data_IF_063039898386
#
_entry.id   IF_063039898386
#
_cell.length_a   1.000
_cell.length_b   1.000
_cell.length_c   1.000
_cell.angle_alpha   90.00
_cell.angle_beta   90.00
_cell.angle_gamma   90.00
#
_symmetry.space_group_name_H-M   'P 1'
#
loop_
_entity.id
_entity.type
_entity.pdbx_description
1 polymer ?
#
# COMPACT_ATOMS: atom_id res chain seq x y z
N UNK A 1 3.50 21.65 0.78
CA UNK A 1 4.95 20.86 0.54
C UNK A 1 4.83 19.46 0.22
N UNK A 2 5.27 19.21 -1.24
CA UNK A 2 5.71 17.44 -1.81
C UNK A 2 6.08 16.62 -0.94
N UNK A 3 6.10 15.75 -0.99
CA UNK A 3 6.95 14.77 0.00
C UNK A 3 6.68 14.43 -0.86
N UNK A 4 8.28 13.10 -1.72
CA UNK A 4 8.57 12.35 -2.02
C UNK A 4 8.98 11.17 -1.40
N UNK A 5 7.87 9.79 -1.75
CA UNK A 5 9.02 8.61 -1.33
C UNK A 5 10.42 8.34 -1.92
N UNK A 6 11.11 7.51 -0.72
CA UNK A 6 12.46 7.45 -0.95
C UNK A 6 12.72 6.41 -0.07
N UNK A 7 13.42 5.62 -0.09
CA UNK A 7 14.29 4.25 0.21
C UNK A 7 15.83 4.37 0.76
N UNK A 8 16.20 4.78 1.92
CA UNK A 8 17.25 4.21 2.16
C UNK A 8 17.67 3.67 2.61
N UNK A 9 19.15 2.55 2.27
CA UNK A 9 19.70 1.77 2.85
C UNK A 9 20.98 1.95 3.61
N UNK A 10 21.20 1.85 4.36
CA UNK A 10 22.68 1.86 4.92
C UNK A 10 23.15 1.01 6.08
N UNK A 11 24.11 0.91 6.41
CA UNK A 11 24.54 0.67 8.45
C UNK A 11 23.96 0.57 9.39
N UNK A 12 24.16 0.67 10.21
CA UNK A 12 23.58 0.70 11.58
C UNK A 12 24.26 1.69 12.65
N UNK A 13 25.33 1.86 11.77
CA UNK A 13 26.70 2.81 12.29
C UNK A 13 26.02 4.46 11.85
N UNK A 14 25.88 5.30 12.89
CA UNK A 14 25.42 5.99 13.25
C UNK A 14 23.97 6.42 12.39
N UNK A 15 23.01 5.47 12.65
CA UNK A 15 21.94 5.28 12.03
C UNK A 15 20.92 6.68 12.42
N UNK A 16 20.71 6.58 14.08
CA UNK A 16 20.41 7.94 14.94
C UNK A 16 20.54 9.21 14.25
N UNK A 17 21.94 9.91 13.52
CA UNK A 17 22.01 11.17 13.16
C UNK A 17 21.33 11.15 11.79
N UNK A 18 21.08 9.54 11.44
CA UNK A 18 20.78 10.00 9.84
C UNK A 18 19.09 9.84 10.06
N UNK A 19 18.46 9.56 11.07
CA UNK A 19 17.06 9.52 11.59
C UNK A 19 16.55 11.01 11.89
N UNK A 20 17.67 11.77 12.79
CA UNK A 20 17.58 12.99 13.40
C UNK A 20 17.36 13.80 11.75
N UNK A 21 18.82 13.67 10.92
CA UNK A 21 18.63 14.46 9.96
C UNK A 21 17.88 14.18 9.00
N UNK A 22 16.94 13.13 8.66
CA UNK A 22 15.56 13.23 8.20
C UNK A 22 14.63 14.15 8.67
N UNK A 23 14.17 13.95 10.26
CA UNK A 23 13.30 14.81 10.90
C UNK A 23 13.44 16.36 10.56
N UNK A 24 14.76 16.76 10.90
CA UNK A 24 15.22 17.96 10.78
C UNK A 24 15.20 18.34 8.95
N UNK A 25 15.19 17.63 8.34
CA UNK A 25 14.53 18.05 6.90
C UNK A 25 13.28 17.85 6.87
N UNK A 26 12.53 17.87 7.75
CA UNK A 26 10.85 17.56 7.70
C UNK A 26 10.33 16.33 7.23
N UNK A 27 11.01 15.30 7.10
CA UNK A 27 11.04 14.22 6.12
C UNK A 27 9.85 13.29 7.96
N UNK A 28 9.44 12.16 7.58
CA UNK A 28 8.71 11.04 8.11
C UNK A 28 9.07 9.98 7.86
N UNK A 29 9.34 9.11 8.93
CA UNK A 29 9.63 7.26 8.68
C UNK A 29 8.77 6.79 8.65
N UNK A 30 8.25 5.95 7.63
CA UNK A 30 6.65 5.54 7.28
C UNK A 30 7.03 3.90 8.05
N UNK A 31 8.73 3.37 7.33
CA UNK A 31 9.13 2.12 8.11
C UNK A 31 10.04 1.61 8.34
N UNK A 32 10.66 1.02 9.08
CA UNK A 32 12.39 1.02 9.49
C UNK A 32 12.08 -1.00 9.67
N UNK A 33 12.95 -1.60 8.66
CA UNK A 33 13.32 -2.86 8.70
C UNK A 33 15.24 -2.86 8.99
N UNK A 34 15.61 -3.18 10.31
CA UNK A 34 17.04 -3.98 10.00
C UNK A 34 17.07 -5.10 9.85
N UNK A 35 17.77 -5.51 9.05
CA UNK A 35 18.10 -6.85 8.84
C UNK A 35 19.89 -6.87 8.96
N UNK A 36 20.20 -7.78 10.30
CA UNK A 36 21.36 -8.28 10.44
C UNK A 36 22.34 -6.33 10.59
N UNK A 37 23.27 -6.34 9.58
CA UNK A 37 24.14 -5.20 9.65
C UNK A 37 23.53 -3.81 9.06
N UNK A 38 22.53 -4.26 8.14
CA UNK A 38 21.93 -3.07 6.99
C UNK A 38 20.47 -2.57 7.52
N UNK A 39 20.33 -1.62 7.17
CA UNK A 39 19.24 -0.92 7.72
C UNK A 39 18.34 -0.08 6.39
N UNK A 40 17.00 -0.24 6.11
CA UNK A 40 16.48 -0.08 5.19
C UNK A 40 15.47 0.87 6.11
N UNK A 41 15.29 2.40 5.74
CA UNK A 41 14.64 2.78 5.82
C UNK A 41 13.81 3.57 4.74
N UNK A 42 12.09 3.76 4.98
CA UNK A 42 10.86 4.27 3.77
C UNK A 42 11.05 5.11 4.88
N UNK A 43 10.73 6.40 3.57
CA UNK A 43 10.60 7.52 4.21
C UNK A 43 10.04 8.75 3.30
N UNK A 44 8.93 9.35 3.86
CA UNK A 44 8.64 10.36 2.94
C UNK A 44 9.25 12.19 3.13
N UNK A 45 9.98 12.58 2.18
CA UNK A 45 10.68 13.34 2.11
C UNK A 45 10.37 14.83 1.47
N UNK A 46 10.50 15.94 1.64
CA UNK A 46 10.32 17.07 0.49
C UNK A 46 11.32 17.08 -0.46
N UNK A 47 10.92 17.07 -1.40
CA UNK A 47 11.91 16.61 -2.95
C UNK A 47 13.21 17.32 -2.92
N UNK A 48 13.24 18.97 -2.61
CA UNK A 48 14.09 19.82 -2.45
C UNK A 48 15.54 19.20 -1.82
N UNK A 49 15.16 18.40 -0.62
CA UNK A 49 16.38 17.88 0.35
C UNK A 49 16.71 17.00 0.03
N UNK A 50 16.27 15.91 -0.93
CA UNK A 50 16.79 14.58 -1.30
C UNK A 50 18.36 14.43 -1.91
N UNK A 51 18.59 15.74 -1.98
CA UNK A 51 19.90 16.06 -2.28
C UNK A 51 20.72 16.31 -1.49
N UNK A 52 20.40 16.98 -0.33
CA UNK A 52 21.36 17.20 1.13
C UNK A 52 21.28 15.66 1.83
N UNK A 53 20.10 14.91 2.45
CA UNK A 53 20.24 13.55 3.06
C UNK A 53 21.24 12.79 1.59
N UNK A 54 21.48 12.92 0.56
CA UNK A 54 22.41 11.96 -0.40
C UNK A 54 24.10 12.44 -0.09
N UNK A 55 24.29 13.40 -0.30
CA UNK A 55 25.20 14.09 0.47
C UNK A 55 25.96 13.58 1.58
N UNK A 56 24.74 13.23 2.74
CA UNK A 56 24.97 13.19 4.11
C UNK A 56 25.37 11.90 4.10
N UNK A 57 24.32 10.77 3.51
CA UNK A 57 24.14 9.91 3.42
C UNK A 57 25.91 9.47 2.87
N UNK A 58 26.81 9.37 2.00
CA UNK A 58 27.72 9.56 1.28
C UNK A 58 28.67 8.63 1.74
N UNK A 59 28.75 9.40 3.05
CA UNK A 59 29.85 8.65 4.09
C UNK A 59 29.75 7.61 4.85
N UNK A 60 28.73 7.56 4.56
CA UNK A 60 28.21 6.57 5.57
C UNK A 60 27.78 5.20 4.72
N UNK A 61 28.11 5.34 3.62
CA UNK A 61 27.75 4.39 2.86
C UNK A 61 26.29 4.12 2.08
N UNK A 62 25.99 5.11 2.73
CA UNK A 62 24.39 4.63 2.17
C UNK A 62 23.83 5.30 0.94
N UNK A 63 23.08 4.50 0.48
CA UNK A 63 22.05 4.39 -0.83
C UNK A 63 20.65 4.89 -0.51
N UNK A 64 20.45 5.83 -1.60
CA UNK A 64 18.97 6.49 -1.72
C UNK A 64 18.74 6.01 -2.89
N UNK A 65 16.97 5.47 -3.09
CA UNK A 65 16.50 5.11 -3.86
C UNK A 65 15.34 5.36 -4.16
N UNK A 66 14.64 6.24 -5.08
CA UNK A 66 12.88 6.45 -5.26
C UNK A 66 12.37 5.06 -5.19
N UNK A 67 11.54 5.60 -4.61
CA UNK A 67 10.57 3.96 -4.16
C UNK A 67 8.98 4.61 -4.11
N UNK A 68 8.00 4.80 -5.13
CA UNK A 68 6.73 5.62 -5.64
C UNK A 68 5.97 4.93 -4.73
N UNK A 69 5.99 3.58 -4.02
CA UNK A 69 5.53 2.57 -3.55
C UNK A 69 5.27 2.85 -1.98
N UNK A 70 6.01 3.33 -1.53
CA UNK A 70 5.82 3.82 0.22
C UNK A 70 4.93 4.83 0.50
N UNK A 71 4.37 4.65 1.34
CA UNK A 71 3.06 4.87 1.95
C UNK A 71 2.14 4.65 1.31
N UNK A 72 2.09 3.41 0.50
CA UNK A 72 0.81 2.94 0.12
C UNK A 72 0.45 1.26 1.01
N UNK A 73 -1.24 0.91 1.06
CA UNK A 73 -1.67 -0.60 1.17
C UNK A 73 -1.98 -0.64 -0.08
N UNK A 74 -1.58 -2.10 -0.70
CA UNK A 74 -2.15 -2.54 -1.88
C UNK A 74 -2.91 -3.99 -1.45
N UNK A 75 -4.08 -4.38 -1.91
CA UNK A 75 -4.41 -5.76 -2.03
C UNK A 75 -4.33 -6.03 -2.72
N UNK A 76 -3.67 -7.27 -2.75
CA UNK A 76 -3.02 -8.69 -3.79
C UNK A 76 -4.24 -10.05 -3.88
N UNK A 77 -5.31 -9.86 -4.14
CA UNK A 77 -6.69 -10.40 -4.62
C UNK A 77 -6.64 -11.62 -5.33
N UNK A 78 -6.55 -12.95 -4.69
CA UNK A 78 -7.03 -14.31 -5.34
C UNK A 78 -7.95 -15.12 -5.76
N UNK A 79 -8.04 -15.93 -6.29
CA UNK A 79 -9.18 -16.50 -6.65
C UNK A 79 -9.76 -17.36 -5.26
N UNK A 80 -8.35 -18.27 -4.70
CA UNK A 80 -8.38 -18.85 -3.64
C UNK A 80 -7.00 -18.94 -3.30
N UNK A 81 -7.01 -19.25 -2.00
CA UNK A 81 -5.75 -19.45 -0.86
C UNK A 81 -5.59 -21.14 -0.53
N UNK A 82 -6.31 -21.46 -1.21
CA UNK A 82 -6.22 -23.22 -0.77
C UNK A 82 -4.82 -23.80 -1.38
N UNK A 83 -3.99 -24.57 -0.33
CA UNK A 83 -2.56 -24.99 -0.81
C UNK A 83 -2.44 -25.54 -2.57
N UNK A 84 -3.28 -26.23 -2.67
CA UNK A 84 -3.52 -26.47 -4.42
C UNK A 84 -3.68 -26.01 -5.48
N UNK A 85 -4.17 -24.28 -4.86
CA UNK A 85 -4.79 -23.22 -5.64
C UNK A 85 -3.84 -22.18 -5.11
N UNK A 86 -2.74 -21.90 -4.56
CA UNK A 86 -2.09 -20.95 -3.99
C UNK A 86 -0.73 -20.93 -5.00
N UNK A 87 -1.37 -19.38 -6.03
CA UNK A 87 -0.40 -19.56 -7.34
C UNK A 87 1.19 -18.68 -6.67
N UNK A 88 2.21 -19.32 -6.85
CA UNK A 88 3.58 -18.62 -6.70
C UNK A 88 3.59 -17.28 -7.12
N UNK A 89 2.97 -17.09 -8.23
CA UNK A 89 2.64 -15.78 -9.16
C UNK A 89 2.03 -14.54 -8.34
N UNK A 90 1.25 -15.00 -7.15
CA UNK A 90 0.44 -13.90 -6.57
C UNK A 90 1.53 -13.73 -5.37
N UNK A 91 1.97 -14.73 -4.64
CA UNK A 91 3.20 -14.32 -3.78
C UNK A 91 4.37 -13.57 -4.48
N UNK A 92 5.05 -13.87 -5.34
CA UNK A 92 5.75 -13.00 -6.23
C UNK A 92 5.40 -11.63 -6.47
N UNK A 93 4.22 -11.28 -6.64
CA UNK A 93 3.89 -10.04 -6.98
C UNK A 93 3.92 -9.41 -5.63
N UNK A 94 3.43 -10.00 -4.34
CA UNK A 94 3.05 -9.46 -3.51
C UNK A 94 4.29 -9.23 -2.63
N UNK A 95 5.58 -10.25 -2.88
CA UNK A 95 7.02 -9.97 -2.21
C UNK A 95 7.20 -8.69 -3.47
N UNK A 96 7.13 -8.41 -4.32
CA UNK A 96 7.60 -7.32 -5.30
C UNK A 96 7.00 -6.34 -5.47
N UNK A 97 6.16 -5.91 -4.61
CA UNK A 97 5.32 -4.67 -4.38
C UNK A 97 5.91 -4.36 -2.99
N UNK A 98 6.46 -5.32 -1.66
CA UNK A 98 7.05 -4.69 -0.90
C UNK A 98 8.53 -4.41 -0.97
N UNK A 99 9.41 -4.85 -1.65
CA UNK A 99 10.76 -4.63 -2.14
C UNK A 99 10.54 -3.48 -2.99
N UNK A 100 9.33 -2.97 -3.29
CA UNK A 100 9.76 -1.27 -3.94
C UNK A 100 8.78 -0.50 -3.30
N UNK A 101 8.80 -0.73 -1.53
CA UNK A 101 7.90 0.01 -0.60
C UNK A 101 6.55 0.06 -0.23
N UNK A 102 6.09 -0.78 -1.08
CA UNK A 102 4.17 -0.87 -0.76
C UNK A 102 3.78 -2.10 0.66
N UNK A 103 3.18 -1.75 1.04
CA UNK A 103 2.55 -2.68 2.40
C UNK A 103 1.32 -3.66 1.19
N UNK A 104 1.87 -4.70 1.02
CA UNK A 104 0.90 -5.65 0.38
C UNK A 104 0.57 -6.20 1.16
N UNK A 105 -0.92 -6.74 1.20
CA UNK A 105 -1.80 -7.67 1.70
C UNK A 105 -2.40 -8.63 1.11
N UNK A 106 -2.30 -10.02 0.88
CA UNK A 106 -2.70 -10.86 0.47
C UNK A 106 -4.35 -11.22 0.63
N UNK A 107 -5.15 -11.19 -0.44
CA UNK A 107 -6.53 -11.40 0.03
C UNK A 107 -7.28 -12.72 -0.88
N UNK A 108 -7.19 -13.62 -0.55
CA UNK A 108 -8.26 -14.81 -0.90
C UNK A 108 -9.72 -15.45 -0.90
N UNK A 109 -10.33 -15.26 -1.71
CA UNK A 109 -11.67 -15.25 -1.61
C UNK A 109 -11.86 -16.45 -0.89
N UNK A 110 -13.05 -16.60 -0.44
CA UNK A 110 -13.89 -17.98 -0.10
C UNK A 110 -14.14 -18.75 -1.07
N UNK A 111 -14.85 -18.33 -2.11
CA UNK A 111 -15.85 -19.15 -3.43
C UNK A 111 -14.90 -18.46 -4.55
N UNK A 112 -13.76 -18.17 -5.03
CA UNK A 112 -13.53 -17.98 -6.42
C UNK A 112 -12.88 -19.34 -6.71
N UNK A 113 -12.63 -20.53 -6.63
CA UNK A 113 -12.13 -21.39 -7.30
C UNK A 113 -12.99 -22.12 -8.79
N UNK A 114 -12.11 -22.82 -9.06
CA UNK A 114 -12.52 -23.05 -10.23
C UNK A 114 -12.21 -21.86 -11.67
N UNK A 115 -13.25 -22.77 -12.84
CA UNK A 115 -13.73 -21.59 -14.14
C UNK A 115 -14.88 -20.94 -13.67
N UNK A 116 -16.37 -21.18 -13.08
CA UNK A 116 -17.51 -20.79 -13.37
C UNK A 116 -17.83 -20.44 -12.10
N UNK A 117 -17.19 -20.66 -10.60
CA UNK A 117 -17.70 -19.99 -9.33
C UNK A 117 -16.60 -18.74 -9.16
N UNK A 118 -17.95 -17.40 -9.08
CA UNK A 118 -17.01 -16.68 -8.75
C UNK A 118 -17.75 -15.63 -7.83
N UNK A 119 -17.77 -15.84 -6.47
CA UNK A 119 -18.88 -14.91 -5.62
C UNK A 119 -17.14 -14.33 -4.82
N UNK A 120 -18.06 -13.29 -4.06
CA UNK A 120 -17.40 -12.30 -3.35
C UNK A 120 -18.39 -11.99 -2.37
N UNK A 121 -18.68 -12.08 -1.00
CA UNK A 121 -19.35 -11.62 -0.04
C UNK A 121 -19.08 -9.97 -0.15
N UNK A 122 -19.77 -9.47 0.91
CA UNK A 122 -19.45 -7.74 1.15
C UNK A 122 -18.42 -7.38 2.34
N UNK A 123 -18.26 -8.19 2.79
CA UNK A 123 -16.86 -8.39 3.71
C UNK A 123 -15.61 -8.27 3.29
N UNK A 124 -15.69 -9.27 2.63
CA UNK A 124 -14.34 -9.38 1.36
C UNK A 124 -14.18 -8.13 0.48
N UNK A 125 -15.38 -7.94 -0.55
CA UNK A 125 -15.58 -6.14 -1.01
C UNK A 125 -14.98 -5.37 -0.18
N UNK A 126 -15.65 -5.09 1.06
CA UNK A 126 -15.52 -3.79 1.68
C UNK A 126 -13.97 -4.20 2.71
N UNK A 127 -13.31 -5.22 2.89
CA UNK A 127 -11.61 -5.35 2.94
C UNK A 127 -11.05 -5.06 1.85
N UNK A 128 -11.23 -5.49 0.42
CA UNK A 128 -10.62 -4.58 -0.65
C UNK A 128 -10.84 -3.57 -0.71
N UNK A 129 -11.67 -2.37 -0.30
CA UNK A 129 -12.17 -1.02 -0.20
C UNK A 129 -11.49 -0.42 0.47
N UNK A 130 -10.66 -1.17 1.55
CA UNK A 130 -9.99 -0.12 2.82
C UNK A 130 -8.53 -0.37 2.08
N UNK A 131 -8.18 -0.56 1.03
CA UNK A 131 -6.53 -0.43 0.66
C UNK A 131 -7.00 0.94 -0.43
N UNK A 132 -5.91 1.05 -1.20
CA UNK A 132 -5.56 2.39 -1.74
C UNK A 132 -5.67 2.14 -3.33
N UNK A 133 -5.14 0.56 -3.43
CA UNK A 133 -5.33 -0.11 -4.68
C UNK A 133 -5.36 -1.88 -4.51
N UNK A 134 -5.98 -2.11 -5.62
CA UNK A 134 -6.41 -3.91 -5.58
C UNK A 134 -5.70 -4.35 -7.09
N UNK A 135 -4.59 -5.54 -6.54
CA UNK A 135 -4.42 -6.39 -7.87
C UNK A 135 -5.01 -7.76 -7.77
N UNK A 136 -5.69 -8.08 -8.95
CA UNK A 136 -6.50 -9.10 -9.46
C UNK A 136 -5.51 -9.94 -10.08
N UNK A 137 -5.33 -11.27 -9.19
CA UNK A 137 -4.20 -12.47 -9.87
C UNK A 137 -5.03 -13.46 -10.71
N UNK A 138 -5.80 -13.55 -11.64
CA UNK A 138 -6.58 -14.35 -12.68
C UNK A 138 -6.33 -15.36 -13.25
N UNK A 139 -6.63 -16.45 -13.45
CA UNK A 139 -5.64 -17.48 -14.19
C UNK A 139 -5.46 -17.52 -15.76
N UNK A 140 -4.79 -19.02 -16.06
CA UNK A 140 -4.27 -18.37 -17.31
C UNK A 140 -5.07 -18.50 -18.67
N UNK A 141 -6.31 -18.25 -18.51
CA UNK A 141 -7.03 -18.39 -19.68
C UNK A 141 -8.50 -17.16 -20.02
N UNK A 142 -8.39 -16.51 -20.83
CA UNK A 142 -9.11 -15.77 -21.31
C UNK A 142 -10.65 -15.82 -21.20
N UNK A 143 -11.18 -17.02 -20.91
CA UNK A 143 -12.33 -17.42 -20.53
C UNK A 143 -12.59 -17.05 -19.26
N UNK A 144 -11.70 -17.40 -18.18
CA UNK A 144 -11.46 -17.20 -16.39
C UNK A 144 -12.08 -15.58 -16.34
N UNK A 145 -10.98 -14.58 -17.31
CA UNK A 145 -11.11 -13.17 -17.03
C UNK A 145 -12.73 -12.80 -17.27
N UNK A 146 -12.96 -13.04 -18.93
CA UNK A 146 -14.33 -12.14 -19.03
C UNK A 146 -15.62 -12.77 -18.29
N UNK A 147 -15.38 -13.91 -17.75
CA UNK A 147 -16.68 -15.03 -16.77
C UNK A 147 -16.33 -14.41 -15.62
N UNK A 148 -15.32 -14.20 -14.62
CA UNK A 148 -15.12 -13.83 -13.29
C UNK A 148 -14.81 -12.44 -13.31
N UNK A 149 -14.18 -11.76 -14.03
CA UNK A 149 -13.86 -9.90 -13.33
C UNK A 149 -15.21 -9.52 -13.24
N UNK A 150 -16.21 -9.88 -14.20
CA UNK A 150 -17.24 -9.22 -14.27
C UNK A 150 -18.20 -9.32 -12.96
N UNK A 151 -17.96 -10.49 -12.36
CA UNK A 151 -18.73 -10.81 -11.29
C UNK A 151 -18.06 -10.19 -9.73
N UNK A 152 -16.85 -10.26 -10.04
CA UNK A 152 -16.18 -9.86 -8.48
C UNK A 152 -16.10 -8.07 -8.50
N UNK A 153 -15.84 -7.41 -9.46
CA UNK A 153 -15.56 -6.16 -10.03
C UNK A 153 -16.23 -5.65 -8.98
N UNK A 154 -17.89 -5.76 -8.89
CA UNK A 154 -19.30 -4.77 -8.20
C UNK A 154 -19.16 -4.42 -7.12
N UNK A 155 -18.85 -2.95 -7.00
CA UNK A 155 -18.90 -2.43 -5.40
C UNK A 155 -17.78 -2.76 -5.15
N UNK A 156 -16.43 -3.03 -5.62
CA UNK A 156 -15.38 -2.13 -5.19
C UNK A 156 -15.15 -0.66 -6.18
N UNK A 157 -14.47 0.21 -5.27
CA UNK A 157 -14.32 1.38 -5.58
C UNK A 157 -13.02 1.52 -5.58
N UNK A 158 -11.90 1.37 -5.28
CA UNK A 158 -10.21 1.31 -5.63
C UNK A 158 -10.31 0.89 -6.98
N UNK A 159 -9.11 1.64 -7.32
CA UNK A 159 -8.72 1.21 -8.52
C UNK A 159 -7.82 0.10 -8.30
N UNK A 160 -8.52 -0.54 -9.64
CA UNK A 160 -8.24 -2.30 -9.83
C UNK A 160 -7.28 -2.09 -11.34
N UNK A 161 -5.83 -3.45 -10.62
CA UNK A 161 -4.73 -3.73 -11.94
C UNK A 161 -5.29 -5.48 -11.97
N UNK A 162 -5.63 -5.33 -13.01
CA UNK A 162 -5.14 -7.06 -13.40
C UNK A 162 -4.72 -8.04 -13.93
N UNK A 163 -4.39 -8.56 -13.32
CA UNK A 163 -3.20 -9.84 -13.93
C UNK A 163 -3.38 -11.14 -14.74
N UNK A 164 -3.02 -11.73 -15.62
CA UNK A 164 -3.35 -12.77 -15.76
C UNK A 164 -2.95 -13.63 -17.34
N UNK A 165 -2.49 -14.42 -17.76
CA UNK A 165 -2.26 -15.09 -18.51
C UNK A 165 -2.16 -15.13 -20.05
N UNK A 166 -3.60 -14.73 -20.48
CA UNK A 166 -3.55 -13.92 -22.00
C UNK A 166 -2.79 -13.05 -22.29
N UNK A 167 -2.18 -12.46 -23.15
CA UNK A 167 -1.20 -11.23 -23.73
C UNK A 167 -2.42 -10.29 -23.97
N UNK A 168 -2.42 -8.48 -23.30
CA UNK A 168 -3.18 -7.31 -23.06
C UNK A 168 -3.78 -7.56 -24.30
N UNK A 169 -3.41 -7.51 -25.96
CA UNK A 169 -4.32 -7.52 -27.09
C UNK A 169 -5.44 -8.31 -27.46
N UNK A 170 -5.25 -9.27 -26.94
CA UNK A 170 -6.26 -10.55 -27.32
C UNK A 170 -6.95 -10.06 -25.90
N UNK A 171 -6.95 -9.49 -24.93
CA UNK A 171 -8.28 -9.65 -23.88
C UNK A 171 -8.64 -8.27 -24.29
N UNK A 172 -8.07 -7.15 -24.78
CA UNK A 172 -8.52 -5.83 -25.08
C UNK A 172 -9.52 -6.16 -26.35
N UNK A 173 -9.30 -6.57 -27.36
CA UNK A 173 -10.60 -7.31 -28.18
C UNK A 173 -11.60 -8.01 -28.40
N UNK A 174 -11.34 -8.73 -26.70
CA UNK A 174 -12.30 -9.84 -26.75
C UNK A 174 -13.64 -8.93 -25.17
N UNK A 175 -12.79 -7.57 -24.57
CA UNK A 175 -13.53 -7.33 -23.55
C UNK A 175 -13.35 -6.22 -23.50
N UNK A 176 -14.09 -5.11 -23.01
CA UNK A 176 -14.13 -3.77 -22.74
C UNK A 176 -13.69 -3.60 -20.93
N UNK A 177 -12.71 -3.38 -21.03
CA UNK A 177 -12.26 -3.67 -19.46
C UNK A 177 -12.23 -2.25 -18.24
N UNK A 178 -12.81 -2.32 -17.50
CA UNK A 178 -13.07 -1.14 -16.94
C UNK A 178 -12.35 -1.50 -15.84
N UNK A 179 -10.84 -1.70 -15.66
CA UNK A 179 -9.33 -1.17 -15.04
C UNK A 179 -8.95 -0.21 -15.37
N UNK A 180 -7.97 -0.25 -14.10
CA UNK A 180 -7.29 0.71 -14.58
C UNK A 180 -5.79 0.49 -14.86
N UNK A 181 -5.31 -0.76 -14.92
CA UNK A 181 -4.48 -1.07 -15.33
C UNK A 181 -4.40 -3.21 -16.10
N UNK A 182 -3.86 -3.28 -17.30
CA UNK A 182 -3.93 -4.60 -17.49
C UNK A 182 -2.75 -5.27 -17.63
N UNK A 183 -1.83 -6.80 -16.77
CA UNK A 183 -0.49 -6.94 -17.23
C UNK A 183 -0.38 -8.40 -18.01
N UNK A 184 -0.30 -8.89 -18.81
CA UNK A 184 -0.77 -10.14 -19.71
C UNK A 184 0.67 -11.15 -19.20
N UNK A 185 0.50 -12.00 -19.44
CA UNK A 185 1.70 -13.70 -19.33
C UNK A 185 1.72 -13.70 -17.69
N UNK A 186 0.86 -12.89 -16.44
CA UNK A 186 1.24 -13.39 -15.18
C UNK A 186 0.05 -13.98 -14.55
N UNK A 187 -0.37 -15.02 -15.36
CA UNK A 187 -1.43 -15.44 -14.78
C UNK A 187 -1.00 -16.72 -13.65
N UNK A 188 -1.25 -17.78 -13.55
CA UNK A 188 -1.22 -18.78 -12.21
C UNK A 188 -0.12 -19.92 -12.96
N UNK A 189 1.02 -19.69 -12.54
CA UNK A 189 2.17 -20.78 -12.48
C UNK A 189 2.53 -21.46 -11.07
N UNK A 190 3.27 -22.52 -11.23
CA UNK A 190 4.28 -23.57 -10.35
C UNK A 190 5.56 -23.21 -10.28
N UNK A 191 6.37 -22.31 -11.23
CA UNK A 191 7.47 -21.55 -10.75
C UNK A 191 7.47 -20.45 -10.17
N UNK A 192 8.93 -20.53 -9.47
CA UNK A 192 8.99 -18.98 -9.00
C UNK A 192 9.67 -17.93 -9.97
N UNK A 193 9.25 -16.92 -10.12
CA UNK A 193 9.23 -15.74 -10.94
C UNK A 193 11.02 -15.36 -11.06
N UNK A 194 11.94 -16.12 -11.34
CA UNK A 194 13.18 -16.56 -11.62
C UNK A 194 14.28 -15.92 -12.87
N UNK A 195 13.38 -15.79 -14.04
CA UNK A 195 13.44 -15.74 -15.02
C UNK A 195 13.66 -14.67 -15.64
N UNK A 196 14.31 -13.74 -16.35
CA UNK A 196 14.52 -12.27 -16.67
C UNK A 196 13.22 -12.08 -17.52
N UNK A 197 12.84 -13.00 -18.00
CA UNK A 197 11.08 -12.53 -18.54
C UNK A 197 10.31 -12.42 -17.59
N UNK A 198 10.35 -13.46 -16.61
CA UNK A 198 9.27 -13.35 -15.14
C UNK A 198 9.30 -11.78 -14.36
N UNK A 199 10.93 -11.68 -14.12
CA UNK A 199 11.20 -9.81 -13.58
C UNK A 199 10.24 -8.95 -14.58
N UNK A 200 11.12 -9.32 -15.82
CA UNK A 200 10.39 -8.23 -16.56
C UNK A 200 8.45 -8.00 -16.42
N UNK A 201 7.80 -9.26 -16.42
CA UNK A 201 6.66 -9.34 -16.07
C UNK A 201 6.12 -8.51 -14.93
N UNK A 202 6.96 -8.75 -13.65
CA UNK A 202 6.66 -7.97 -12.18
C UNK A 202 7.12 -6.81 -12.37
N UNK A 203 8.19 -6.31 -13.08
CA UNK A 203 8.41 -4.43 -13.61
C UNK A 203 7.23 -4.14 -14.09
N UNK A 204 6.40 -4.74 -15.08
CA UNK A 204 5.49 -3.73 -15.66
C UNK A 204 4.25 -4.15 -14.73
N UNK A 205 4.15 -5.02 -13.73
CA UNK A 205 3.34 -4.70 -12.66
C UNK A 205 3.10 -3.51 -12.07
N UNK A 206 4.72 -3.20 -11.61
CA UNK A 206 5.27 -1.60 -10.49
C UNK A 206 5.03 -0.56 -11.94
N UNK A 207 5.24 -0.82 -12.81
CA UNK A 207 4.89 0.49 -14.06
C UNK A 207 3.43 0.82 -13.59
N UNK A 208 2.28 -0.33 -13.87
CA UNK A 208 1.43 0.11 -13.98
C UNK A 208 0.37 0.62 -12.84
N UNK A 209 1.17 -0.34 -11.40
CA UNK A 209 0.66 0.40 -10.18
C UNK A 209 0.96 1.50 -9.83
N UNK A 210 2.39 1.97 -10.37
CA UNK A 210 3.22 3.43 -10.21
C UNK A 210 2.39 4.40 -11.34
N UNK A 211 1.90 4.21 -12.19
CA UNK A 211 0.91 5.23 -12.77
C UNK A 211 -0.21 5.48 -12.03
N UNK A 212 -1.09 4.24 -12.03
CA UNK A 212 -2.31 4.10 -11.22
C UNK A 212 -2.14 5.40 -9.90
N UNK A 213 -1.23 5.35 -8.80
CA UNK A 213 -0.98 5.65 -7.49
C UNK A 213 -0.10 6.97 -8.27
N UNK A 214 0.62 7.39 -9.09
CA UNK A 214 0.55 8.78 -9.13
C UNK A 214 -0.15 9.74 -9.46
N UNK A 215 -1.76 8.95 -10.48
CA UNK A 215 -2.92 9.56 -10.82
C UNK A 215 -3.94 9.69 -9.43
N UNK A 216 -3.80 9.15 -8.40
CA UNK A 216 -4.14 9.27 -7.27
C UNK A 216 -3.94 10.40 -6.39
N UNK A 217 -2.16 10.18 -6.81
CA UNK A 217 -1.61 11.26 -5.44
C UNK A 217 -1.80 12.95 -6.31
N UNK A 218 -1.48 12.92 -7.54
CA UNK A 218 -2.20 14.02 -8.53
C UNK A 218 -4.06 14.85 -7.61
N UNK A 219 -4.67 13.59 -8.10
CA UNK A 219 -6.40 13.89 -7.37
C UNK A 219 -5.88 14.56 -6.27
N UNK A 220 -5.34 14.02 -5.37
CA UNK A 220 -4.63 14.54 -3.47
C UNK A 220 -4.10 15.79 -3.70
N UNK A 221 -3.78 16.12 -4.70
CA UNK A 221 -3.26 17.40 -4.65
C UNK A 221 -4.08 17.97 -5.09
N UNK A 222 -4.90 17.77 -5.92
CA UNK A 222 -5.97 19.03 -6.03
C UNK A 222 -7.00 19.77 -5.35
N UNK A 223 -7.07 18.07 -4.00
CA UNK A 223 -7.67 18.76 -2.76
C UNK A 223 -7.22 18.39 -1.80
N UNK A 224 -6.18 18.67 -1.15
CA UNK A 224 -5.34 17.92 0.00
C UNK A 224 -5.85 17.70 0.88
N UNK A 225 -5.18 16.39 1.44
CA UNK A 225 -5.35 16.14 2.83
C UNK A 225 -5.54 17.16 3.96
N UNK A 226 -6.57 17.46 5.01
CA UNK A 226 -6.42 18.23 6.27
C UNK A 226 -5.09 17.94 7.10
N UNK A 227 -4.49 16.33 6.99
CA UNK A 227 -3.29 16.43 8.06
C UNK A 227 -2.57 15.38 6.40
N UNK A 228 -1.37 15.32 6.50
CA UNK A 228 -0.27 14.23 5.99
C UNK A 228 -0.74 12.76 6.88
N UNK A 229 -0.73 11.80 6.26
CA UNK A 229 -0.89 10.83 6.69
C UNK A 229 0.45 10.32 7.45
N UNK A 230 1.89 10.62 7.14
CA UNK A 230 2.46 10.19 7.74
C UNK A 230 2.82 11.39 9.16
N UNK A 231 2.46 12.19 8.95
CA UNK A 231 2.24 13.18 10.13
C UNK A 231 1.53 12.64 11.23
N UNK A 232 0.66 11.92 10.90
CA UNK A 232 -0.58 11.50 11.73
C UNK A 232 0.16 9.91 12.62
N UNK A 233 0.74 9.17 11.44
CA UNK A 233 1.56 8.27 12.13
C UNK A 233 2.84 8.62 13.05
N UNK A 234 3.41 9.69 12.81
CA UNK A 234 4.68 9.75 13.79
C UNK A 234 3.21 10.14 14.92
N UNK A 235 2.41 10.88 15.12
CA UNK A 235 1.63 11.27 16.61
C UNK A 235 1.03 10.27 17.47
N UNK A 236 0.61 9.14 16.52
CA UNK A 236 0.24 8.13 16.63
C UNK A 236 1.27 6.84 18.02
N UNK A 237 2.40 6.70 17.14
CA UNK A 237 3.54 6.66 17.85
C UNK A 237 4.03 6.81 18.59
N UNK A 238 3.90 8.58 19.15
CA UNK A 238 4.25 8.76 19.89
C UNK A 238 3.38 9.04 21.27
N UNK A 239 1.86 9.23 21.39
CA UNK A 239 1.02 9.23 21.98
C UNK A 239 0.16 7.76 22.23
N UNK A 240 0.99 6.63 21.36
CA UNK A 240 -0.06 5.64 22.11
C UNK A 240 1.31 4.59 22.23
N UNK A 241 1.72 4.69 23.23
CA UNK A 241 2.97 3.11 22.98
C UNK A 241 2.58 2.11 23.21
N UNK A 242 1.13 1.62 23.61
CA UNK A 242 0.79 0.29 22.78
C UNK A 242 0.88 0.10 21.85
N UNK A 243 1.25 0.69 20.59
CA UNK A 243 1.26 0.26 19.53
C UNK A 243 2.88 -0.47 19.12
N UNK A 244 3.36 -0.77 20.12
CA UNK A 244 4.97 -1.17 19.84
C UNK A 244 4.87 -2.62 20.61
N UNK A 245 3.50 -2.83 21.48
CA UNK A 245 3.36 -4.23 22.28
C UNK A 245 2.25 -5.16 20.44
N UNK A 246 2.13 -4.33 19.66
CA UNK A 246 1.58 -5.41 18.23
C UNK A 246 2.67 -6.41 17.73
N UNK A 247 2.68 -7.38 18.07
CA UNK A 247 3.92 -8.93 17.60
C UNK A 247 3.39 -8.78 15.63
N UNK A 248 2.39 -7.43 15.69
CA UNK A 248 1.92 -8.09 13.64
C UNK A 248 3.29 -6.73 13.07
N UNK A 249 4.03 -7.82 11.81
CA UNK A 249 4.74 -6.59 11.22
C UNK A 249 4.04 -5.69 10.43
N UNK A 250 4.89 -4.48 11.13
CA UNK A 250 4.02 -3.18 10.48
C UNK A 250 2.51 -2.73 11.42
N UNK A 251 2.74 -2.42 13.03
CA UNK A 251 1.65 -1.97 13.06
C UNK A 251 0.55 -0.69 12.88
N UNK A 252 1.72 0.53 12.10
CA UNK A 252 0.67 1.16 11.25
C UNK A 252 1.14 1.07 9.74
N UNK A 253 -0.06 0.56 8.99
CA UNK A 253 0.36 0.86 8.08
C UNK A 253 -0.13 2.46 7.00
N UNK A 254 0.90 2.92 6.40
CA UNK A 254 0.45 4.14 5.70
C UNK A 254 -0.16 4.03 4.37
N UNK A 255 -1.80 4.93 4.10
CA UNK A 255 -1.96 4.78 2.74
C UNK A 255 -2.31 6.19 2.11
N UNK A 256 -2.21 6.38 0.93
CA UNK A 256 -2.28 7.61 0.56
C UNK A 256 -3.27 8.72 0.49
N UNK A 257 -4.71 7.99 2.00
CA UNK A 257 -5.55 9.26 2.37
C UNK A 257 -5.72 8.65 3.61
N UNK A 258 -4.95 8.00 4.62
CA UNK A 258 -5.24 7.24 5.71
C UNK A 258 -4.18 6.32 6.25
N UNK A 259 -4.76 6.01 7.62
CA UNK A 259 -3.94 4.87 8.44
C UNK A 259 -4.64 3.77 8.46
N UNK A 260 -3.69 2.85 8.91
CA UNK A 260 -4.66 1.27 9.29
C UNK A 260 -3.78 1.19 10.30
N UNK A 261 -4.51 1.46 11.67
CA UNK A 261 -3.77 1.03 13.09
C UNK A 261 -4.06 -0.43 13.74
N UNK A 262 -3.22 -1.49 13.84
CA UNK A 262 -3.27 -2.68 14.63
C UNK A 262 -4.00 -2.47 15.77
N UNK A 263 -4.17 -1.84 16.21
CA UNK A 263 -5.01 -2.03 17.37
C UNK A 263 -6.63 -1.82 17.62
N UNK A 264 -7.38 -2.86 18.28
CA UNK A 264 -8.21 -2.92 18.64
C UNK A 264 -9.50 -1.74 18.38
N UNK A 265 -10.21 -1.42 17.62
CA UNK A 265 -11.34 -0.73 17.17
C UNK A 265 -12.32 -0.50 18.70
N UNK A 266 -12.83 -1.15 19.34
CA UNK A 266 -13.45 -1.75 20.20
C UNK A 266 -12.85 -0.70 21.48
N UNK A 267 -11.15 -0.87 21.78
CA UNK A 267 -10.71 -0.76 23.17
C UNK A 267 -10.21 0.69 22.71
N UNK A 268 -9.46 1.16 21.81
CA UNK A 268 -8.56 2.72 21.36
C UNK A 268 -9.32 3.52 20.37
N UNK A 269 -10.22 3.13 19.86
CA UNK A 269 -11.06 3.95 18.91
C UNK A 269 -11.55 5.28 19.47
N UNK A 270 -11.74 5.61 20.37
CA UNK A 270 -12.17 7.07 21.66
C UNK A 270 -10.68 7.86 21.58
N UNK A 271 -9.92 7.03 21.88
CA UNK A 271 -8.06 7.65 22.30
C UNK A 271 -7.60 8.08 20.73
N UNK A 272 -7.63 7.58 19.72
CA UNK A 272 -7.45 7.84 18.51
C UNK A 272 -7.84 9.05 18.32
N UNK A 273 -9.18 9.20 18.50
CA UNK A 273 -10.17 10.33 17.88
C UNK A 273 -9.76 11.84 19.06
N UNK A 274 -9.47 11.81 20.08
CA UNK A 274 -8.88 12.64 21.18
C UNK A 274 -7.71 13.06 20.86
N UNK A 275 -6.91 12.66 20.19
CA UNK A 275 -5.43 12.87 19.84
C UNK A 275 -5.63 13.80 19.59
N UNK A 276 -4.49 15.00 19.77
CA UNK A 276 -4.62 16.49 19.31
C UNK A 276 -3.41 16.34 18.55
N UNK A 277 -3.83 16.82 17.45
CA UNK A 277 -2.69 17.25 16.14
C UNK A 277 -1.89 18.48 16.29
N UNK A 278 -2.83 19.52 16.59
CA UNK A 278 -2.09 20.83 16.48
C UNK A 278 -3.33 21.69 17.36
N UNK A 279 -2.26 22.67 18.51
CA UNK A 279 -3.37 23.85 18.88
C UNK A 279 -4.78 22.80 19.66
N UNK A 280 -6.16 23.42 19.42
CA UNK A 280 -6.80 22.47 19.76
C UNK A 280 -7.68 21.45 18.98
N UNK A 281 -7.27 20.94 17.76
CA UNK A 281 -7.74 19.76 16.80
C UNK A 281 -7.23 19.21 16.58
N UNK A 282 -8.09 17.81 17.03
CA UNK A 282 -7.92 16.39 17.20
C UNK A 282 -8.16 15.57 15.79
N UNK A 283 -7.50 14.51 15.97
CA UNK A 283 -8.08 13.62 14.93
C UNK A 283 -9.55 13.49 14.11
N UNK A 284 -10.43 13.60 15.47
CA UNK A 284 -11.87 13.35 15.09
C UNK A 284 -12.34 14.08 14.41
N UNK A 285 -11.37 15.62 14.39
CA UNK A 285 -12.36 16.67 13.07
C UNK A 285 -11.55 16.72 11.89
N UNK A 286 -10.71 16.17 11.71
CA UNK A 286 -10.23 15.69 10.14
C UNK A 286 -10.04 14.56 9.69
N UNK A 287 -10.62 13.56 10.57
CA UNK A 287 -10.41 12.34 10.20
C UNK A 287 -11.83 11.18 10.66
N UNK A 288 -11.69 10.28 10.12
CA UNK A 288 -12.57 9.45 10.00
C UNK A 288 -12.34 8.16 10.73
N UNK A 289 -12.83 7.76 12.11
CA UNK A 289 -11.95 6.57 12.91
C UNK A 289 -13.35 5.71 12.84
N UNK A 290 -12.72 4.60 11.93
CA UNK A 290 -13.76 3.74 11.50
C UNK A 290 -13.30 2.03 12.34
N UNK A 291 -14.11 1.45 12.24
CA UNK A 291 -13.98 -0.03 12.31
C UNK A 291 -13.42 -0.74 10.49
N UNK A 292 -12.11 -1.55 10.87
CA UNK A 292 -11.75 -2.49 9.53
C UNK A 292 -12.33 -3.61 9.93
N UNK A 293 -12.49 -4.31 8.42
CA UNK A 293 -12.51 -5.59 8.37
C UNK A 293 -12.22 -6.42 8.56
N UNK A 294 -10.57 -6.39 8.36
CA UNK A 294 -9.78 -7.01 8.88
C UNK A 294 -9.48 -8.23 10.05
N UNK A 295 -9.78 -7.46 10.89
CA UNK A 295 -9.80 -7.72 12.48
C UNK A 295 -10.23 -6.54 13.62
N UNK A 296 -11.26 -6.48 13.31
CA UNK A 296 -11.79 -5.12 14.16
C UNK A 296 -10.52 -3.94 14.11
N UNK A 297 -9.50 -3.66 13.70
CA UNK A 297 -8.46 -2.78 13.66
C UNK A 297 -9.12 -1.48 13.41
N UNK A 298 -8.26 -0.47 13.62
CA UNK A 298 -8.61 0.54 13.47
C UNK A 298 -8.47 1.46 11.73
N UNK A 299 -9.01 1.72 10.99
CA UNK A 299 -9.08 2.35 9.79
C UNK A 299 -9.34 4.11 9.96
N UNK A 300 -8.50 4.94 9.61
CA UNK A 300 -8.76 6.18 9.81
C UNK A 300 -7.82 6.61 8.61
N UNK A 301 -9.49 7.12 7.96
CA UNK A 301 -9.59 7.91 6.63
C UNK A 301 -9.39 9.47 6.89
N UNK A 302 -8.72 10.08 6.35
CA UNK A 302 -8.36 11.56 6.42
C UNK A 302 -9.28 12.03 5.57
N UNK A 303 -9.75 13.54 5.84
CA UNK A 303 -10.71 14.15 5.21
C UNK A 303 -10.21 15.10 4.17
N UNK A 304 -10.43 15.53 2.88
CA UNK A 304 -10.00 16.52 2.13
C UNK A 304 -10.26 17.43 2.89
N UNK A 305 -9.53 18.99 2.43
CA UNK A 305 -9.29 20.20 2.88
C UNK A 305 -10.59 20.65 2.43
N UNK A 306 -11.41 20.42 1.63
CA UNK A 306 -12.93 20.97 1.08
C UNK A 306 -14.12 20.41 2.16
N UNK A 307 -13.73 19.61 2.74
CA UNK A 307 -14.65 18.45 3.77
C UNK A 307 -14.29 19.71 5.07
N UNK A 308 -13.21 19.59 5.66
CA UNK A 308 -13.08 20.13 7.03
C UNK A 308 -12.79 21.84 6.75
N UNK A 309 -12.31 22.25 5.69
CA UNK A 309 -11.91 23.73 6.08
C UNK A 309 -10.15 24.43 6.83
N UNK A 310 -9.80 22.88 7.28
CA UNK A 310 -8.71 22.58 8.24
C UNK A 310 -7.53 22.80 7.52
N UNK A 311 -6.24 22.91 7.79
CA UNK A 311 -4.81 22.20 7.34
C UNK A 311 -4.21 22.80 8.34
N UNK A 312 -3.58 21.10 8.59
CA UNK A 312 -2.78 21.00 9.71
C UNK A 312 -1.15 20.31 9.25
#
# INVERSE_FOLDING_TARGET
MILVPITYKGGVYRLDEVIDYIEDLGGYIVQRHTIASEVVLQVLMPKEDIKRLAAFSRPLAGEIQESPLVGTEIAVVIPSLEIHHLPHSACDVAEYLRSHGSKSNMLGMARGFGKRIAQMNDEERDLINEHDLAIFVLGNFASCIETKFPKFRPGITVPIILTGGPEREILVKQTDLPVAGYVGGLGRFMHRTQTEADIHRLDLVIEEVEKVIEARRQEIANDPLSVSPARLQALIKQELPEIEEVYSPSPIAVQLNGLRVKLSYPAYAQKVRDLVIEDEIKVGDVADVLPSRMRDYILIRIKPLSETNIVV
#
